data_IF_973174678142
#
_entry.id   IF_973174678142
#
_cell.length_a   1.000
_cell.length_b   1.000
_cell.length_c   1.000
_cell.angle_alpha   90.00
_cell.angle_beta   90.00
_cell.angle_gamma   90.00
#
_symmetry.space_group_name_H-M   'P 1'
#
loop_
_entity.id
_entity.type
_entity.pdbx_description
1 polymer ?
#
# COMPACT_ATOMS: atom_id res chain seq x y z
N UNK A 1 30.34 -40.27 -22.34
CA UNK A 1 30.21 -39.32 -21.89
C UNK A 1 29.82 -38.42 -23.52
N UNK A 2 30.77 -38.60 -24.66
CA UNK A 2 30.55 -37.77 -25.93
C UNK A 2 29.49 -38.94 -26.75
N UNK A 3 29.34 -40.09 -26.28
CA UNK A 3 27.89 -40.52 -27.75
C UNK A 3 26.46 -40.17 -26.48
N UNK A 4 26.28 -40.60 -25.27
CA UNK A 4 25.15 -39.38 -24.97
C UNK A 4 24.75 -38.72 -24.71
N UNK A 5 25.78 -37.87 -24.82
CA UNK A 5 25.35 -36.31 -25.08
C UNK A 5 24.97 -36.12 -26.91
N UNK A 6 25.75 -36.53 -27.22
CA UNK A 6 24.96 -36.44 -29.13
C UNK A 6 23.61 -37.78 -29.25
N UNK A 7 22.98 -38.61 -28.45
CA UNK A 7 21.95 -39.14 -28.12
C UNK A 7 20.62 -37.82 -27.82
N UNK A 8 21.07 -37.17 -26.29
CA UNK A 8 20.23 -36.25 -25.81
C UNK A 8 20.10 -34.88 -26.98
N UNK A 9 21.31 -34.46 -27.51
CA UNK A 9 21.17 -33.73 -28.85
C UNK A 9 20.01 -33.81 -29.66
N UNK A 10 20.14 -35.08 -30.10
CA UNK A 10 19.01 -35.59 -31.34
C UNK A 10 17.94 -35.58 -30.94
N UNK A 11 17.50 -36.12 -29.83
CA UNK A 11 16.07 -36.10 -29.20
C UNK A 11 15.72 -34.68 -29.00
N UNK A 12 16.38 -33.69 -28.21
CA UNK A 12 15.44 -32.11 -28.22
C UNK A 12 15.79 -31.75 -29.46
N UNK A 13 16.26 -32.23 -30.94
CA UNK A 13 16.49 -31.57 -31.86
C UNK A 13 14.97 -32.52 -32.69
N UNK A 14 14.94 -33.46 -32.25
CA UNK A 14 13.40 -34.48 -32.71
C UNK A 14 11.87 -33.19 -32.29
N UNK A 15 12.63 -33.34 -30.71
CA UNK A 15 11.11 -32.53 -30.25
C UNK A 15 10.74 -31.42 -30.50
N UNK A 16 12.12 -30.65 -30.68
CA UNK A 16 11.69 -28.80 -31.13
C UNK A 16 11.07 -28.89 -32.70
N UNK A 17 11.72 -30.21 -33.53
CA UNK A 17 11.29 -30.55 -35.01
C UNK A 17 9.47 -30.05 -34.87
N UNK A 18 9.43 -31.09 -33.89
CA UNK A 18 7.87 -30.99 -33.97
C UNK A 18 6.80 -29.97 -33.63
N UNK A 19 7.60 -29.72 -32.10
CA UNK A 19 6.42 -28.69 -31.57
C UNK A 19 6.87 -27.04 -31.91
N UNK A 20 8.27 -26.94 -32.33
CA UNK A 20 8.51 -25.53 -32.20
C UNK A 20 9.79 -24.83 -33.45
N UNK A 21 9.11 -25.64 -34.09
CA UNK A 21 9.26 -25.56 -35.94
C UNK A 21 9.67 -24.13 -36.86
N UNK A 22 8.67 -23.24 -35.99
CA UNK A 22 8.30 -21.77 -35.98
C UNK A 22 9.11 -20.69 -35.25
N UNK A 23 9.52 -21.40 -34.49
CA UNK A 23 10.39 -20.56 -33.37
C UNK A 23 11.73 -20.96 -33.86
N UNK A 24 12.40 -19.90 -34.49
CA UNK A 24 13.77 -19.56 -34.83
C UNK A 24 14.56 -20.09 -33.38
N UNK A 25 15.20 -21.09 -33.48
CA UNK A 25 16.18 -21.54 -32.31
C UNK A 25 17.29 -20.49 -32.18
N UNK A 26 17.48 -19.45 -33.41
CA UNK A 26 18.96 -18.12 -32.89
C UNK A 26 17.95 -17.52 -32.09
N UNK A 27 17.16 -17.21 -32.06
CA UNK A 27 16.58 -16.15 -31.35
C UNK A 27 17.16 -16.32 -29.63
N UNK A 28 16.74 -15.20 -28.99
CA UNK A 28 17.16 -14.99 -27.83
C UNK A 28 16.51 -16.47 -26.92
N UNK A 29 15.35 -15.89 -26.85
CA UNK A 29 13.90 -17.18 -26.48
C UNK A 29 14.29 -18.05 -27.27
N UNK A 30 14.19 -18.55 -28.32
CA UNK A 30 14.64 -20.08 -28.59
C UNK A 30 15.71 -20.44 -28.41
N UNK A 31 17.21 -19.70 -27.94
CA UNK A 31 18.01 -20.26 -27.51
C UNK A 31 17.58 -21.26 -25.63
N UNK A 32 17.10 -20.42 -25.12
CA UNK A 32 16.45 -20.44 -23.49
C UNK A 32 15.72 -21.63 -23.39
N UNK A 33 15.01 -21.93 -24.78
CA UNK A 33 14.04 -22.54 -24.31
C UNK A 33 14.78 -24.13 -24.92
N UNK A 34 15.99 -24.18 -25.75
CA UNK A 34 16.56 -25.14 -26.33
C UNK A 34 17.68 -25.95 -25.28
N UNK A 35 18.05 -25.04 -24.57
CA UNK A 35 18.84 -24.92 -23.23
C UNK A 35 18.29 -25.60 -22.35
N UNK A 36 17.35 -24.92 -21.97
CA UNK A 36 16.36 -26.04 -20.82
C UNK A 36 16.06 -27.39 -21.43
N UNK A 37 15.57 -27.54 -22.85
CA UNK A 37 15.09 -29.06 -23.08
C UNK A 37 16.54 -29.76 -22.70
N UNK A 38 17.58 -29.58 -23.21
CA UNK A 38 19.13 -30.24 -23.29
C UNK A 38 19.21 -30.50 -21.59
N UNK A 39 18.80 -29.56 -20.84
CA UNK A 39 18.66 -30.07 -19.11
C UNK A 39 17.85 -30.72 -18.82
N UNK A 40 16.52 -30.81 -19.36
CA UNK A 40 15.47 -31.97 -19.14
C UNK A 40 16.23 -33.50 -19.46
N UNK A 41 16.85 -33.47 -20.47
CA UNK A 41 17.47 -34.52 -21.19
C UNK A 41 18.46 -35.03 -20.34
N UNK A 42 19.53 -33.98 -20.46
CA UNK A 42 20.33 -34.95 -19.22
C UNK A 42 20.31 -34.96 -17.42
N UNK A 43 18.17 -34.98 -17.19
CA UNK A 43 18.47 -35.02 -15.89
C UNK A 43 17.94 -36.35 -15.73
N UNK A 44 17.69 -36.89 -16.64
CA UNK A 44 17.05 -38.64 -16.82
C UNK A 44 17.90 -39.76 -16.09
N UNK A 45 17.82 -40.40 -15.13
CA UNK A 45 19.04 -40.97 -14.67
C UNK A 45 18.85 -42.51 -15.59
N UNK A 46 20.34 -42.47 -16.07
CA UNK A 46 21.01 -43.62 -16.51
C UNK A 46 21.17 -44.84 -15.74
N UNK A 47 19.42 -45.56 -15.61
CA UNK A 47 19.97 -47.23 -15.72
C UNK A 47 20.69 -47.82 -16.65
N UNK A 48 21.53 -48.32 -15.87
CA UNK A 48 22.02 -49.54 -17.02
C UNK A 48 21.29 -50.46 -17.33
N UNK A 49 20.99 -50.60 -18.75
CA UNK A 49 19.47 -51.41 -19.27
C UNK A 49 19.90 -52.26 -20.41
N UNK A 50 18.92 -53.00 -20.59
CA UNK A 50 19.80 -53.55 -21.92
C UNK A 50 18.94 -52.84 -23.62
N UNK A 51 19.59 -53.97 -24.38
CA UNK A 51 19.34 -52.84 -26.24
C UNK A 51 17.67 -52.56 -26.04
N UNK A 52 16.84 -53.92 -25.57
CA UNK A 52 14.99 -53.10 -25.50
C UNK A 52 14.40 -52.65 -24.94
N UNK A 53 15.33 -52.34 -23.06
CA UNK A 53 14.80 -51.41 -22.11
C UNK A 53 15.56 -49.70 -22.95
N UNK A 54 16.37 -49.81 -23.60
CA UNK A 54 16.92 -48.26 -24.04
C UNK A 54 16.02 -47.61 -25.05
N UNK A 55 15.57 -48.26 -26.28
CA UNK A 55 14.50 -47.92 -27.32
C UNK A 55 13.42 -47.65 -26.45
N UNK A 56 12.71 -47.91 -25.37
CA UNK A 56 11.64 -48.23 -24.55
C UNK A 56 11.72 -46.39 -23.60
N UNK A 57 12.71 -46.15 -23.20
CA UNK A 57 13.70 -45.38 -22.75
C UNK A 57 13.43 -43.87 -23.41
N UNK A 58 14.06 -43.99 -24.21
CA UNK A 58 14.22 -43.08 -25.77
C UNK A 58 13.13 -42.49 -25.98
N UNK A 59 11.98 -43.44 -26.12
CA UNK A 59 10.76 -42.69 -26.84
C UNK A 59 10.00 -42.00 -25.59
N UNK A 60 9.95 -42.43 -24.09
CA UNK A 60 9.22 -41.77 -22.96
C UNK A 60 10.23 -40.11 -22.91
N UNK A 61 11.20 -40.93 -23.05
CA UNK A 61 12.48 -39.00 -23.09
C UNK A 61 11.76 -38.22 -23.87
N UNK A 62 11.64 -38.63 -25.62
CA UNK A 62 10.94 -38.31 -26.39
C UNK A 62 9.17 -37.17 -26.06
N UNK A 63 8.87 -38.47 -25.90
CA UNK A 63 7.36 -37.87 -25.49
C UNK A 63 7.50 -36.72 -24.12
N UNK A 64 8.21 -36.46 -23.37
CA UNK A 64 8.71 -35.40 -22.10
C UNK A 64 9.16 -34.37 -22.60
N UNK A 65 10.17 -34.35 -23.58
CA UNK A 65 10.76 -33.33 -24.49
C UNK A 65 9.76 -33.08 -25.14
N UNK A 66 9.07 -33.80 -25.85
CA UNK A 66 8.10 -32.93 -26.59
C UNK A 66 7.19 -32.21 -26.06
N UNK A 67 6.41 -32.32 -25.06
CA UNK A 67 5.62 -32.27 -23.70
C UNK A 67 6.12 -31.09 -23.15
N UNK A 68 7.01 -31.03 -23.21
CA UNK A 68 7.67 -29.28 -22.23
C UNK A 68 8.19 -28.61 -23.12
N UNK A 69 8.65 -28.62 -24.47
CA UNK A 69 8.43 -28.30 -25.29
C UNK A 69 6.72 -27.40 -25.90
N UNK A 70 6.47 -28.05 -25.85
CA UNK A 70 4.84 -27.92 -26.37
C UNK A 70 4.09 -26.88 -24.83
N UNK A 71 4.39 -27.16 -23.76
CA UNK A 71 3.84 -26.51 -22.70
C UNK A 71 4.42 -24.83 -22.33
N UNK A 72 5.90 -24.74 -23.03
CA UNK A 72 7.07 -23.66 -23.03
C UNK A 72 7.00 -22.76 -24.39
N UNK A 73 6.63 -23.45 -25.30
CA UNK A 73 6.25 -22.54 -26.75
C UNK A 73 5.95 -21.31 -26.57
N UNK A 74 4.50 -21.47 -26.14
CA UNK A 74 4.04 -19.89 -25.68
C UNK A 74 4.94 -18.50 -25.50
N UNK A 75 5.59 -19.09 -24.34
CA UNK A 75 6.05 -18.14 -24.11
C UNK A 75 7.56 -17.91 -24.41
N UNK A 76 8.39 -18.74 -25.80
CA UNK A 76 9.00 -17.99 -26.34
C UNK A 76 8.54 -17.71 -27.29
N UNK A 77 7.48 -17.21 -28.27
CA UNK A 77 6.90 -16.40 -28.97
C UNK A 77 7.59 -14.53 -28.79
N UNK A 78 8.37 -14.50 -29.77
CA UNK A 78 8.25 -12.83 -29.52
C UNK A 78 7.14 -11.77 -29.58
N UNK A 79 5.70 -11.86 -30.00
CA UNK A 79 4.57 -11.40 -30.18
C UNK A 79 4.43 -11.54 -28.18
N UNK A 80 4.55 -12.31 -27.40
CA UNK A 80 3.89 -12.99 -25.96
C UNK A 80 4.71 -12.32 -25.03
N UNK A 81 4.47 -11.10 -24.19
CA UNK A 81 5.03 -10.52 -23.32
C UNK A 81 3.94 -9.74 -22.23
N UNK A 82 4.58 -8.91 -21.72
CA UNK A 82 3.84 -8.26 -20.45
C UNK A 82 2.51 -8.41 -20.48
N UNK A 83 2.04 -7.71 -21.83
CA UNK A 83 0.72 -7.39 -21.66
C UNK A 83 -0.37 -8.89 -21.46
N UNK A 84 0.47 -9.59 -21.74
CA UNK A 84 -0.40 -11.29 -22.01
C UNK A 84 -0.61 -11.36 -20.65
N UNK A 85 0.51 -10.90 -19.70
CA UNK A 85 0.94 -11.84 -18.78
C UNK A 85 -0.24 -11.04 -17.56
N UNK A 86 -0.58 -9.59 -17.52
CA UNK A 86 -0.94 -8.72 -17.66
C UNK A 86 -2.53 -9.36 -17.15
N UNK A 87 -2.65 -9.87 -18.51
CA UNK A 87 -4.76 -9.99 -19.22
C UNK A 87 -4.32 -10.98 -18.23
N UNK A 88 -3.53 -12.12 -18.01
CA UNK A 88 -4.09 -13.62 -17.50
C UNK A 88 -3.44 -13.12 -15.73
N UNK A 89 -3.13 -12.09 -15.07
CA UNK A 89 -3.21 -11.52 -13.73
C UNK A 89 -4.35 -10.89 -13.15
N UNK A 90 -4.57 -10.17 -14.20
CA UNK A 90 -5.86 -9.39 -14.00
C UNK A 90 -7.48 -10.26 -14.33
N UNK A 91 -7.60 -11.08 -14.98
CA UNK A 91 -8.36 -11.82 -14.92
C UNK A 91 -8.84 -12.74 -14.14
N UNK A 92 -7.80 -13.59 -13.55
CA UNK A 92 -7.77 -14.46 -11.61
C UNK A 92 -8.33 -13.46 -10.84
N UNK A 93 -7.60 -12.34 -11.09
CA UNK A 93 -8.32 -10.88 -10.22
C UNK A 93 -9.76 -10.65 -9.71
N UNK A 94 -9.89 -10.44 -11.11
CA UNK A 94 -11.43 -10.03 -11.36
C UNK A 94 -12.27 -11.29 -11.15
N UNK A 95 -11.82 -12.56 -11.32
CA UNK A 95 -12.65 -13.93 -11.59
C UNK A 95 -12.85 -13.76 -9.32
N UNK A 96 -11.61 -13.99 -8.71
CA UNK A 96 -11.39 -14.11 -7.27
C UNK A 96 -12.09 -12.38 -6.45
N UNK A 97 -12.61 -11.39 -7.46
CA UNK A 97 -13.77 -10.25 -6.84
C UNK A 97 -15.04 -10.58 -6.86
N UNK A 98 -15.00 -11.44 -8.31
CA UNK A 98 -16.58 -11.94 -8.40
C UNK A 98 -17.19 -13.12 -7.20
N UNK A 99 -16.09 -13.69 -7.18
CA UNK A 99 -16.42 -15.26 -6.26
C UNK A 99 -16.77 -14.37 -4.52
N UNK A 100 -15.97 -13.60 -4.35
CA UNK A 100 -15.70 -13.08 -3.04
C UNK A 100 -17.04 -12.30 -3.49
N UNK A 101 -17.61 -11.86 -3.78
CA UNK A 101 -19.09 -10.65 -4.00
C UNK A 101 -20.32 -12.05 -3.60
N UNK A 102 -19.68 -12.96 -3.38
CA UNK A 102 -20.88 -14.35 -3.61
C UNK A 102 -21.40 -14.31 -2.11
N UNK A 103 -22.82 -14.72 -1.69
CA UNK A 103 -22.45 -15.02 -0.47
C UNK A 103 -22.43 -16.53 0.22
N UNK A 104 -22.25 -16.35 1.60
CA UNK A 104 -21.74 -17.55 2.06
C UNK A 104 -22.72 -18.98 1.51
N UNK A 105 -24.02 -18.37 1.56
CA UNK A 105 -24.94 -19.63 1.43
C UNK A 105 -25.14 -20.08 0.22
N UNK A 106 -24.99 -18.96 -1.02
CA UNK A 106 -24.78 -20.10 -2.17
C UNK A 106 -23.88 -21.14 -2.86
N UNK A 107 -22.57 -20.95 -1.43
CA UNK A 107 -21.67 -22.01 -1.18
C UNK A 107 -22.46 -23.18 -0.71
N UNK A 108 -22.70 -22.82 0.54
CA UNK A 108 -23.19 -23.83 1.88
C UNK A 108 -24.34 -24.74 1.15
N UNK A 109 -25.45 -23.53 1.04
CA UNK A 109 -26.97 -24.43 0.98
C UNK A 109 -27.50 -25.38 -0.32
N UNK A 110 -26.39 -25.42 -1.39
CA UNK A 110 -26.57 -26.92 -2.41
C UNK A 110 -25.69 -28.20 -1.51
N UNK A 111 -24.79 -28.10 -0.65
CA UNK A 111 -25.04 -29.38 0.10
C UNK A 111 -25.45 -30.25 0.93
N UNK A 112 -26.95 -29.55 1.25
CA UNK A 112 -27.69 -29.99 2.54
C UNK A 112 -29.25 -30.41 1.22
N UNK A 113 -28.81 -30.30 -0.11
CA UNK A 113 -29.71 -29.70 -1.04
C UNK A 113 -29.90 -31.60 -1.21
N UNK A 114 -31.37 -32.08 -1.57
CA UNK A 114 -31.29 -33.55 -1.72
C UNK A 114 -31.13 -34.24 -3.20
N UNK A 115 -30.68 -33.46 -3.79
CA UNK A 115 -30.87 -33.45 -5.35
C UNK A 115 -29.16 -33.29 -5.69
N UNK A 116 -28.73 -34.55 -6.13
CA UNK A 116 -27.23 -34.45 -6.60
C UNK A 116 -26.63 -33.23 -7.58
N UNK A 117 -25.39 -33.15 -7.44
CA UNK A 117 -25.16 -31.92 -8.30
C UNK A 117 -24.82 -32.55 -9.76
N UNK A 118 -24.84 -31.52 -10.69
CA UNK A 118 -24.66 -31.56 -11.87
C UNK A 118 -23.46 -32.18 -12.61
N UNK A 119 -22.48 -33.15 -13.17
CA UNK A 119 -21.42 -33.59 -13.52
C UNK A 119 -20.50 -32.36 -13.29
N UNK A 120 -20.93 -31.56 -14.06
CA UNK A 120 -20.32 -30.03 -14.50
C UNK A 120 -19.67 -29.03 -13.15
N UNK A 121 -21.11 -29.32 -12.73
CA UNK A 121 -20.36 -28.50 -10.78
C UNK A 121 -19.33 -29.34 -10.37
N UNK A 122 -19.26 -30.80 -10.10
CA UNK A 122 -18.43 -31.56 -9.49
C UNK A 122 -16.72 -31.65 -9.99
N UNK A 123 -16.57 -31.22 -11.51
CA UNK A 123 -15.59 -31.26 -12.09
C UNK A 123 -15.29 -29.71 -12.10
N UNK A 124 -15.89 -28.93 -12.27
CA UNK A 124 -15.28 -27.69 -11.19
C UNK A 124 -14.66 -27.46 -10.08
N UNK A 125 -15.47 -28.82 -9.06
CA UNK A 125 -15.23 -28.59 -7.69
C UNK A 125 -13.64 -29.80 -7.36
N UNK A 126 -13.45 -30.36 -8.42
CA UNK A 126 -12.56 -31.46 -8.57
C UNK A 126 -11.14 -30.55 -8.79
N UNK A 127 -11.36 -29.73 -9.78
CA UNK A 127 -10.41 -29.16 -10.05
C UNK A 127 -9.87 -28.02 -9.55
N UNK A 128 -10.51 -27.39 -8.49
CA UNK A 128 -10.37 -26.87 -7.25
C UNK A 128 -9.40 -27.44 -6.42
N UNK A 129 -10.03 -28.72 -6.14
CA UNK A 129 -9.58 -29.48 -4.78
C UNK A 129 -7.49 -29.65 -5.39
N UNK A 130 -7.66 -30.51 -6.93
CA UNK A 130 -6.42 -30.69 -7.19
C UNK A 130 -5.66 -29.38 -7.19
N UNK A 131 -6.23 -28.28 -7.78
CA UNK A 131 -5.22 -26.49 -7.80
C UNK A 131 -4.71 -26.58 -6.10
N UNK A 132 -5.51 -27.05 -5.00
CA UNK A 132 -5.12 -26.65 -3.88
C UNK A 132 -4.37 -27.80 -3.21
N UNK A 133 -3.80 -29.13 -3.90
CA UNK A 133 -3.20 -30.49 -3.70
C UNK A 133 -3.93 -30.69 -2.56
N UNK A 134 -5.16 -30.42 -2.52
CA UNK A 134 -5.64 -31.40 -1.21
C UNK A 134 -6.48 -33.21 -2.00
N UNK A 135 -6.09 -34.01 -1.20
CA UNK A 135 -5.90 -35.28 -1.55
C UNK A 135 -7.10 -35.91 -1.52
N UNK A 136 -7.87 -36.23 -2.96
CA UNK A 136 -8.97 -37.32 -3.02
C UNK A 136 -8.77 -38.38 -3.74
N UNK A 137 -9.19 -39.58 -3.43
CA UNK A 137 -9.03 -40.74 -4.02
C UNK A 137 -9.11 -40.83 -5.73
N UNK A 138 -8.31 -41.18 -6.17
CA UNK A 138 -8.55 -41.18 -7.94
C UNK A 138 -10.05 -41.79 -8.56
N UNK A 139 -10.12 -42.80 -7.49
CA UNK A 139 -11.47 -43.87 -8.05
C UNK A 139 -12.70 -42.84 -7.35
N UNK A 140 -12.70 -41.65 -6.39
CA UNK A 140 -13.60 -41.31 -5.67
C UNK A 140 -14.81 -41.03 -6.80
N UNK A 141 -16.30 -41.37 -6.34
CA UNK A 141 -17.36 -41.29 -7.04
C UNK A 141 -17.55 -39.54 -7.12
N UNK A 142 -18.45 -39.35 -7.82
CA UNK A 142 -18.41 -37.91 -7.91
C UNK A 142 -19.50 -37.39 -6.77
N UNK A 143 -20.33 -37.91 -6.10
CA UNK A 143 -20.88 -38.20 -4.82
C UNK A 143 -19.92 -38.36 -3.56
N UNK A 144 -18.95 -39.04 -3.25
CA UNK A 144 -17.77 -39.19 -2.65
C UNK A 144 -17.15 -37.82 -2.13
N UNK A 145 -17.02 -37.04 -3.55
CA UNK A 145 -16.22 -35.79 -3.87
C UNK A 145 -17.05 -34.93 -3.55
N UNK A 146 -18.61 -34.83 -4.00
CA UNK A 146 -19.09 -33.56 -3.24
C UNK A 146 -19.39 -33.38 -2.04
N UNK A 147 -19.88 -34.40 -1.15
CA UNK A 147 -20.61 -35.25 0.28
C UNK A 147 -19.40 -35.13 0.95
N UNK A 148 -18.32 -35.64 0.62
CA UNK A 148 -17.21 -35.74 1.79
C UNK A 148 -16.21 -34.44 1.39
N UNK A 149 -15.43 -34.89 0.62
CA UNK A 149 -14.55 -33.66 0.21
C UNK A 149 -14.53 -32.45 0.28
N UNK A 150 -15.74 -32.14 -0.67
CA UNK A 150 -15.82 -30.62 -0.96
C UNK A 150 -16.32 -30.50 0.49
N UNK A 151 -17.51 -30.71 0.84
CA UNK A 151 -18.22 -30.38 1.88
C UNK A 151 -17.11 -29.98 3.19
N UNK A 152 -16.43 -31.12 3.46
CA UNK A 152 -15.27 -30.51 4.20
C UNK A 152 -14.29 -29.38 4.27
N UNK A 153 -13.94 -29.40 2.71
CA UNK A 153 -13.13 -28.33 2.78
C UNK A 153 -13.34 -27.14 2.35
N UNK A 154 -14.73 -27.02 1.75
CA UNK A 154 -15.32 -25.70 1.98
C UNK A 154 -16.20 -25.24 2.92
N UNK A 155 -16.66 -26.15 3.73
CA UNK A 155 -16.90 -25.50 5.09
C UNK A 155 -16.10 -24.59 5.69
N UNK A 156 -14.77 -25.93 5.98
CA UNK A 156 -13.60 -25.36 6.55
C UNK A 156 -13.00 -23.75 6.03
N UNK A 157 -13.10 -23.76 4.77
CA UNK A 157 -12.49 -22.54 4.09
C UNK A 157 -13.58 -21.68 4.33
N UNK A 158 -14.67 -21.61 4.49
CA UNK A 158 -15.96 -20.46 4.16
C UNK A 158 -16.34 -20.04 5.59
N UNK A 159 -16.04 -21.03 7.11
CA UNK A 159 -16.26 -20.44 8.07
C UNK A 159 -15.40 -19.89 8.98
N UNK A 160 -13.82 -20.26 8.77
CA UNK A 160 -12.73 -19.76 8.98
C UNK A 160 -12.92 -18.31 9.51
N UNK A 161 -13.80 -17.59 8.26
CA UNK A 161 -14.34 -16.49 8.13
C UNK A 161 -15.29 -15.95 9.15
N UNK A 162 -15.44 -15.64 10.57
CA UNK A 162 -16.37 -15.10 11.36
C UNK A 162 -16.77 -13.35 10.88
N UNK A 163 -15.86 -12.82 10.82
CA UNK A 163 -15.80 -11.46 10.33
C UNK A 163 -16.16 -10.98 8.86
N UNK A 164 -17.19 -11.09 8.46
CA UNK A 164 -17.25 -10.90 7.15
C UNK A 164 -16.54 -11.23 5.83
N UNK A 165 -16.64 -11.29 4.71
CA UNK A 165 -16.27 -11.37 3.11
C UNK A 165 -15.24 -10.36 3.13
N UNK A 166 -14.79 -9.60 3.36
CA UNK A 166 -14.30 -8.55 3.69
C UNK A 166 -12.99 -8.48 3.12
N UNK A 167 -12.47 -8.67 2.06
CA UNK A 167 -10.87 -9.24 1.79
C UNK A 167 -10.04 -8.05 1.80
N UNK A 168 -10.70 -6.80 2.13
CA UNK A 168 -10.30 -5.80 2.40
C UNK A 168 -9.82 -5.55 3.88
N UNK A 169 -10.40 -6.14 4.50
CA UNK A 169 -9.68 -6.24 5.91
C UNK A 169 -9.21 -6.88 6.64
N UNK A 170 -9.33 -8.37 6.47
CA UNK A 170 -9.05 -9.51 6.28
C UNK A 170 -7.99 -10.52 6.59
N UNK A 171 -6.94 -9.83 6.11
CA UNK A 171 -5.26 -11.32 5.90
C UNK A 171 -5.30 -12.24 7.16
N UNK A 172 -6.11 -12.97 7.54
CA UNK A 172 -5.32 -14.50 8.25
C UNK A 172 -5.76 -15.72 7.38
N UNK A 173 -4.76 -16.56 7.34
CA UNK A 173 -4.95 -17.12 6.24
C UNK A 173 -5.96 -18.60 6.93
N UNK A 174 -6.55 -19.47 5.68
CA UNK A 174 -6.99 -20.45 5.24
C UNK A 174 -8.25 -20.76 4.08
N UNK A 175 -7.50 -20.85 3.05
CA UNK A 175 -8.57 -21.38 1.89
C UNK A 175 -8.38 -20.66 0.73
N UNK A 176 -9.35 -21.37 -0.25
CA UNK A 176 -9.59 -20.56 -1.37
C UNK A 176 -10.05 -18.85 -1.37
N UNK A 177 -10.44 -18.60 -0.64
CA UNK A 177 -10.36 -16.63 -0.46
C UNK A 177 -9.23 -16.04 -0.26
N UNK A 178 -7.73 -17.00 0.61
CA UNK A 178 -7.03 -15.74 1.66
C UNK A 178 -6.06 -15.88 0.46
N UNK A 179 -5.43 -17.63 -0.06
CA UNK A 179 -4.44 -17.65 -0.95
C UNK A 179 -4.23 -17.83 -2.47
N UNK A 180 -5.17 -17.23 -2.93
CA UNK A 180 -6.06 -17.00 -4.74
C UNK A 180 -4.57 -17.81 -5.27
N UNK A 181 -3.32 -17.18 -5.08
CA UNK A 181 -2.20 -17.66 -6.13
C UNK A 181 -1.26 -18.74 -5.35
N UNK A 182 -1.45 -18.87 -4.52
CA UNK A 182 -0.87 -20.38 -3.45
C UNK A 182 -1.30 -22.22 -4.39
N UNK A 183 -1.23 -22.04 -5.66
CA UNK A 183 -1.64 -23.08 -6.45
C UNK A 183 -1.01 -24.18 -6.72
N UNK A 184 -0.68 -25.44 -6.75
CA UNK A 184 0.06 -26.21 -7.18
C UNK A 184 0.05 -26.62 -8.73
N UNK A 185 1.36 -26.74 -9.43
CA UNK A 185 0.91 -27.13 -10.88
C UNK A 185 0.75 -28.57 -11.11
N UNK A 186 1.29 -29.48 -9.66
CA UNK A 186 1.38 -31.20 -10.04
C UNK A 186 -0.24 -31.64 -10.70
N UNK A 187 -0.76 -30.95 -11.07
CA UNK A 187 -2.42 -31.46 -11.18
C UNK A 187 -2.64 -30.99 -12.76
N UNK A 188 -1.61 -30.17 -13.11
CA UNK A 188 -2.31 -28.91 -13.69
C UNK A 188 -3.05 -29.51 -15.50
N UNK A 189 -2.71 -30.96 -15.95
CA UNK A 189 -3.04 -31.59 -17.01
C UNK A 189 -4.11 -31.92 -16.37
N UNK A 190 -4.55 -32.75 -16.04
CA UNK A 190 -6.15 -32.94 -15.30
C UNK A 190 -7.24 -32.17 -14.81
N UNK A 191 -6.57 -30.82 -14.22
CA UNK A 191 -7.43 -29.50 -14.04
C UNK A 191 -7.75 -29.24 -15.43
N UNK A 192 -7.21 -29.15 -16.36
CA UNK A 192 -7.20 -28.41 -17.72
C UNK A 192 -8.10 -29.47 -18.51
N UNK A 193 -8.16 -30.48 -18.39
CA UNK A 193 -9.41 -31.54 -18.91
C UNK A 193 -10.70 -31.45 -18.38
N UNK A 194 -10.58 -31.26 -16.84
CA UNK A 194 -11.92 -31.07 -15.95
C UNK A 194 -12.28 -29.79 -16.19
N UNK A 195 -11.58 -28.60 -17.07
CA UNK A 195 -11.97 -27.21 -17.20
C UNK A 195 -13.11 -26.97 -18.34
N UNK A 196 -12.41 -28.36 -19.76
CA UNK A 196 -12.46 -28.59 -21.00
C UNK A 196 -14.25 -29.01 -20.57
N UNK A 197 -14.47 -29.92 -19.72
CA UNK A 197 -15.52 -30.64 -19.93
C UNK A 197 -16.72 -29.99 -19.03
N UNK A 198 -15.89 -28.94 -18.35
CA UNK A 198 -17.11 -27.74 -17.83
C UNK A 198 -17.59 -26.95 -19.13
N UNK A 199 -16.77 -26.12 -19.85
CA UNK A 199 -16.88 -25.10 -20.75
C UNK A 199 -17.41 -25.98 -21.93
N UNK A 200 -17.50 -27.01 -22.21
CA UNK A 200 -18.40 -27.55 -22.86
C UNK A 200 -20.14 -27.20 -22.88
N UNK A 201 -20.56 -27.49 -21.33
CA UNK A 201 -21.53 -26.90 -21.19
C UNK A 201 -22.10 -25.52 -21.38
N UNK A 202 -22.75 -25.02 -22.18
CA UNK A 202 -23.02 -23.71 -22.17
C UNK A 202 -23.69 -22.79 -20.91
N UNK A 203 -23.34 -21.21 -21.52
CA UNK A 203 -23.63 -20.64 -19.88
C UNK A 203 -24.85 -20.46 -19.83
N UNK A 204 -25.93 -20.80 -20.44
CA UNK A 204 -27.62 -21.13 -20.62
C UNK A 204 -27.73 -21.89 -19.52
N UNK A 205 -26.84 -23.08 -19.25
CA UNK A 205 -27.92 -24.00 -19.25
C UNK A 205 -28.18 -23.99 -17.31
N UNK A 206 -29.15 -24.71 -17.49
CA UNK A 206 -30.06 -24.75 -15.70
C UNK A 206 -29.01 -25.06 -14.57
N UNK A 207 -27.72 -25.80 -14.68
CA UNK A 207 -27.04 -26.22 -13.48
C UNK A 207 -26.72 -24.68 -13.11
N UNK A 208 -26.52 -23.95 -14.19
CA UNK A 208 -25.04 -22.44 -13.77
C UNK A 208 -25.87 -21.68 -13.14
N UNK A 209 -27.23 -21.46 -13.26
CA UNK A 209 -28.35 -20.82 -12.97
C UNK A 209 -28.91 -20.95 -11.72
N UNK A 210 -28.96 -22.38 -11.36
CA UNK A 210 -29.36 -22.78 -10.00
C UNK A 210 -28.41 -22.08 -8.77
N UNK A 211 -26.98 -22.58 -9.73
CA UNK A 211 -25.58 -22.56 -8.72
C UNK A 211 -24.83 -21.32 -8.65
N UNK A 212 -24.65 -19.90 -9.47
CA UNK A 212 -24.60 -18.79 -9.36
C UNK A 212 -22.76 -18.79 -9.02
N UNK A 213 -22.53 -19.12 -7.47
CA UNK A 213 -21.32 -19.13 -7.19
C UNK A 213 -20.39 -19.94 -7.61
N UNK A 214 -20.86 -21.26 -8.38
CA UNK A 214 -20.20 -22.44 -8.44
C UNK A 214 -20.12 -22.31 -10.10
N UNK A 215 -20.61 -21.41 -10.81
CA UNK A 215 -20.46 -21.11 -12.03
C UNK A 215 -19.02 -19.29 -12.20
N UNK A 216 -19.40 -19.04 -11.19
CA UNK A 216 -18.16 -17.84 -10.62
C UNK A 216 -17.02 -18.66 -10.79
N UNK A 217 -17.07 -20.11 -9.46
CA UNK A 217 -15.95 -20.74 -9.07
C UNK A 217 -15.55 -21.36 -10.47
N UNK A 218 -15.73 -21.98 -11.35
CA UNK A 218 -15.69 -22.66 -13.02
C UNK A 218 -14.80 -21.48 -13.40
N UNK A 219 -15.27 -20.30 -13.70
CA UNK A 219 -14.38 -18.97 -14.28
C UNK A 219 -13.38 -18.91 -13.83
N UNK A 220 -13.26 -19.04 -12.17
CA UNK A 220 -11.75 -18.37 -11.44
C UNK A 220 -10.89 -19.37 -11.48
N UNK A 221 -11.30 -21.47 -11.65
CA UNK A 221 -10.78 -21.75 -11.97
C UNK A 221 -10.11 -21.80 -13.54
N UNK A 222 -10.63 -21.95 -14.40
CA UNK A 222 -10.14 -21.55 -15.67
C UNK A 222 -9.46 -20.12 -15.66
N UNK A 223 -9.46 -19.34 -15.41
CA UNK A 223 -8.11 -18.00 -14.90
C UNK A 223 -7.22 -18.90 -14.23
N UNK A 224 -7.31 -19.42 -13.55
CA UNK A 224 -5.98 -19.89 -12.05
C UNK A 224 -5.42 -21.03 -13.06
N UNK A 225 -5.98 -22.15 -14.13
CA UNK A 225 -5.13 -22.78 -14.87
C UNK A 225 -4.15 -21.99 -15.88
N UNK A 226 -4.49 -21.03 -16.34
CA UNK A 226 -3.45 -20.08 -16.97
C UNK A 226 -2.56 -19.50 -16.57
N UNK A 227 -2.86 -19.25 -15.14
CA UNK A 227 -2.01 -18.34 -14.47
C UNK A 227 -1.21 -19.58 -13.24
N UNK A 228 -1.64 -20.80 -13.31
CA UNK A 228 -0.52 -21.72 -12.95
C UNK A 228 0.27 -22.01 -14.09
N UNK A 229 0.00 -22.02 -14.95
CA UNK A 229 0.82 -22.45 -16.45
C UNK A 229 1.60 -21.53 -16.81
N UNK A 230 1.22 -20.18 -16.82
CA UNK A 230 2.07 -19.15 -16.62
C UNK A 230 3.82 -19.44 -15.68
N UNK A 231 3.04 -19.49 -14.38
CA UNK A 231 3.63 -19.80 -12.83
C UNK A 231 4.90 -20.39 -13.54
N UNK A 232 4.17 -21.50 -13.92
CA UNK A 232 5.10 -23.37 -13.96
C UNK A 232 5.99 -23.36 -15.18
N UNK A 233 5.96 -22.80 -16.25
CA UNK A 233 6.42 -22.86 -17.65
C UNK A 233 7.02 -21.76 -18.11
N UNK A 234 6.98 -20.77 -17.78
CA UNK A 234 7.88 -19.21 -18.11
C UNK A 234 9.22 -19.31 -17.14
N UNK A 235 9.82 -19.19 -18.17
CA UNK A 235 11.81 -19.76 -17.87
C UNK A 235 12.03 -18.34 -17.71
N UNK A 236 13.53 -18.10 -17.26
CA UNK A 236 14.15 -17.42 -16.85
C UNK A 236 15.27 -16.88 -18.09
N UNK A 237 15.12 -15.39 -18.86
CA UNK A 237 15.83 -15.36 -19.90
C UNK A 237 14.50 -15.32 -21.15
N UNK A 238 13.23 -15.48 -20.68
CA UNK A 238 12.21 -15.69 -21.52
C UNK A 238 11.83 -13.78 -21.45
N UNK A 239 11.42 -13.61 -22.88
CA UNK A 239 10.90 -12.06 -22.98
C UNK A 239 9.97 -11.36 -21.88
N UNK A 240 10.28 -9.99 -20.93
CA UNK A 240 9.92 -9.20 -19.84
C UNK A 240 9.34 -9.97 -18.53
N UNK A 241 10.74 -11.09 -18.68
CA UNK A 241 10.83 -12.19 -17.78
C UNK A 241 10.55 -11.68 -15.96
N UNK A 242 11.90 -10.58 -15.76
CA UNK A 242 11.63 -9.73 -14.53
C UNK A 242 10.65 -9.09 -14.73
N UNK A 243 10.08 -8.82 -15.36
CA UNK A 243 8.60 -7.53 -15.06
C UNK A 243 7.35 -8.64 -15.07
N UNK A 244 7.08 -9.71 -15.26
CA UNK A 244 6.41 -10.93 -15.25
C UNK A 244 6.33 -11.29 -14.16
N UNK A 245 7.53 -11.76 -13.60
CA UNK A 245 8.29 -12.44 -12.16
C UNK A 245 8.06 -11.39 -10.92
N UNK A 246 7.10 -9.73 -11.18
CA UNK A 246 7.40 -9.47 -10.31
C UNK A 246 5.84 -8.56 -9.72
N UNK A 247 5.08 -8.78 -11.83
CA UNK A 247 3.46 -8.71 -11.24
C UNK A 247 3.06 -9.82 -10.66
N UNK A 248 3.77 -11.21 -10.99
CA UNK A 248 3.17 -12.53 -10.18
C UNK A 248 3.33 -12.55 -8.81
N UNK A 249 4.49 -11.97 -8.42
CA UNK A 249 5.08 -11.62 -6.92
C UNK A 249 3.50 -11.37 -6.08
N UNK A 250 2.84 -11.87 -5.00
CA UNK A 250 1.97 -11.97 -4.28
C UNK A 250 2.31 -10.53 -3.73
N UNK A 251 1.06 -9.91 -4.36
CA UNK A 251 0.72 -8.22 -3.59
C UNK A 251 1.92 -7.71 -2.03
N UNK A 252 2.27 -7.21 -1.72
CA UNK A 252 3.13 -7.32 -0.45
C UNK A 252 1.83 -7.43 0.40
N UNK A 253 2.14 -7.81 1.48
CA UNK A 253 1.07 -7.90 2.31
C UNK A 253 1.36 -6.60 2.98
N UNK A 254 0.34 -5.88 2.88
CA UNK A 254 -0.29 -4.55 3.85
C UNK A 254 -0.55 -5.50 5.36
N UNK A 255 0.21 -5.51 5.97
CA UNK A 255 0.19 -6.54 7.62
C UNK A 255 -1.40 -6.37 8.03
N UNK A 256 -2.02 -7.26 8.36
CA UNK A 256 -3.48 -7.47 9.15
C UNK A 256 -2.89 -6.81 9.96
N UNK A 257 -3.01 -5.63 10.75
CA UNK A 257 -3.44 -4.55 11.58
C UNK A 257 -2.35 -3.08 11.64
N UNK A 258 -3.12 -1.77 11.22
CA UNK A 258 -2.69 -0.53 11.16
C UNK A 258 -1.76 -1.25 12.98
N UNK A 259 -0.21 -1.26 12.90
CA UNK A 259 0.36 -1.70 13.96
C UNK A 259 0.36 -0.41 14.72
N UNK A 260 0.41 1.10 14.21
CA UNK A 260 -0.02 2.16 14.84
C UNK A 260 -0.97 2.99 14.34
N UNK A 261 -1.62 2.90 15.43
CA UNK A 261 -2.77 4.16 15.37
C UNK A 261 -2.58 5.47 15.71
N UNK A 262 -2.60 6.49 15.04
CA UNK A 262 -2.77 7.70 15.48
C UNK A 262 -3.97 8.41 16.14
N UNK A 263 -3.60 8.94 16.79
CA UNK A 263 -4.48 9.65 18.22
C UNK A 263 -4.05 11.21 18.35
N UNK A 264 -5.02 12.14 19.17
CA UNK A 264 -4.82 13.48 19.53
C UNK A 264 -5.63 14.01 20.56
N UNK A 265 -4.77 14.46 21.33
CA UNK A 265 -5.36 14.75 22.45
C UNK A 265 -6.43 16.02 22.46
N UNK A 266 -6.95 16.32 23.55
CA UNK A 266 -8.28 17.59 23.31
C UNK A 266 -7.53 18.98 22.85
N UNK A 267 -6.23 19.36 23.56
CA UNK A 267 -5.37 20.25 22.65
C UNK A 267 -4.44 20.05 21.43
N UNK A 268 -4.98 18.88 20.69
CA UNK A 268 -4.58 18.60 19.53
C UNK A 268 -3.11 17.82 19.39
N UNK A 269 -2.08 17.74 20.47
CA UNK A 269 -1.06 17.30 20.05
C UNK A 269 -1.54 15.38 19.66
N UNK A 270 -0.62 15.06 18.72
CA UNK A 270 -0.83 13.82 18.26
C UNK A 270 0.15 13.11 18.80
N UNK A 271 -0.25 11.59 18.84
CA UNK A 271 0.98 10.76 19.61
C UNK A 271 0.43 9.27 18.84
N UNK A 272 0.79 7.98 18.92
CA UNK A 272 1.10 6.72 18.24
C UNK A 272 0.88 5.66 19.02
N UNK A 273 0.43 5.11 18.93
CA UNK A 273 0.04 4.15 19.38
C UNK A 273 0.28 2.69 19.10
N UNK A 274 1.28 1.91 19.28
CA UNK A 274 1.52 0.31 19.01
C UNK A 274 0.90 -0.65 19.46
N UNK A 275 -0.13 -1.52 18.95
CA UNK A 275 -0.99 -2.66 19.02
C UNK A 275 -0.28 -3.68 19.55
N UNK A 276 0.91 -4.07 18.63
CA UNK A 276 1.60 -4.90 19.17
C UNK A 276 2.33 -5.11 20.11
N UNK A 277 2.95 -4.06 20.57
CA UNK A 277 4.30 -3.79 21.21
C UNK A 277 3.24 -2.96 22.66
N UNK A 278 2.54 -2.77 22.74
CA UNK A 278 1.62 -1.91 23.64
C UNK A 278 2.02 -1.01 24.34
N UNK A 279 2.86 -0.04 23.01
CA UNK A 279 3.78 1.31 23.47
C UNK A 279 2.86 2.09 22.68
N UNK A 280 3.16 3.47 23.36
CA UNK A 280 2.74 4.70 23.20
C UNK A 280 4.47 5.65 22.96
N UNK A 281 4.32 6.10 21.48
CA UNK A 281 5.00 7.19 21.19
C UNK A 281 4.92 8.24 20.62
N UNK A 282 5.16 9.83 20.67
CA UNK A 282 5.06 11.09 21.01
C UNK A 282 5.03 11.52 19.79
N UNK A 283 6.28 11.07 18.89
CA UNK A 283 6.76 10.86 17.58
C UNK A 283 6.18 10.17 16.16
N UNK A 284 6.05 10.49 15.18
CA UNK A 284 5.39 9.56 14.58
C UNK A 284 6.81 8.29 13.83
N UNK A 285 6.47 7.12 14.01
CA UNK A 285 7.45 6.11 14.37
C UNK A 285 7.55 6.25 12.13
N UNK A 286 8.77 5.45 12.09
CA UNK A 286 9.48 5.25 10.63
C UNK A 286 8.51 4.39 9.93
N UNK A 287 8.01 3.24 10.88
CA UNK A 287 7.20 2.10 10.04
C UNK A 287 5.92 2.62 10.71
N UNK A 288 5.36 3.57 10.60
CA UNK A 288 3.93 4.09 10.84
C UNK A 288 2.98 4.04 9.26
N UNK A 289 2.16 2.80 9.45
CA UNK A 289 1.00 2.40 8.76
C UNK A 289 -0.15 2.38 9.15
N UNK A 290 -0.87 3.38 9.95
CA UNK A 290 -1.96 4.20 10.41
C UNK A 290 -2.51 4.93 9.37
N UNK A 291 -1.89 5.49 8.61
CA UNK A 291 -2.34 6.97 7.21
C UNK A 291 -3.62 6.23 7.10
N UNK A 292 -4.18 5.61 6.65
CA UNK A 292 -5.36 5.01 6.25
C UNK A 292 -6.81 4.45 6.92
N UNK A 293 -6.58 4.83 8.37
CA UNK A 293 -7.39 4.74 9.86
C UNK A 293 -8.13 5.91 9.50
N UNK A 294 -9.59 5.92 9.32
CA UNK A 294 -10.22 7.34 9.67
C UNK A 294 -11.03 6.54 11.18
N UNK A 295 -11.11 5.74 11.49
CA UNK A 295 -11.92 5.30 12.55
C UNK A 295 -11.04 4.86 13.15
N UNK A 296 -10.92 4.84 15.25
CA UNK A 296 -10.28 3.89 15.85
C UNK A 296 -11.70 2.67 16.71
N UNK A 297 -11.08 1.69 16.77
CA UNK A 297 -12.27 0.81 17.66
C UNK A 297 -12.39 1.12 19.12
N UNK A 298 -13.55 0.64 19.74
CA UNK A 298 -13.49 1.11 20.95
C UNK A 298 -12.87 0.43 21.80
N UNK A 299 -11.95 -0.97 21.64
CA UNK A 299 -11.45 -1.82 22.11
C UNK A 299 -9.87 -1.40 22.33
N UNK A 300 -9.59 -0.46 20.87
CA UNK A 300 -8.13 -0.06 20.87
C UNK A 300 -7.65 1.18 22.04
N UNK A 301 -9.36 2.18 21.99
CA UNK A 301 -9.23 3.44 23.10
C UNK A 301 -8.86 2.90 24.38
N UNK A 302 -9.54 1.63 25.01
CA UNK A 302 -9.19 1.68 26.11
C UNK A 302 -7.96 0.89 26.04
N UNK A 303 -7.32 -0.23 25.40
CA UNK A 303 -6.07 -0.62 25.28
C UNK A 303 -5.19 0.56 25.29
N UNK A 304 -5.46 2.38 24.55
CA UNK A 304 -4.49 3.47 24.83
C UNK A 304 -4.72 3.99 25.97
N UNK A 305 -6.23 4.05 26.91
CA UNK A 305 -6.34 4.71 27.67
C UNK A 305 -4.95 4.40 28.93
N UNK A 306 -5.25 2.67 29.08
CA UNK A 306 -4.64 1.73 30.11
C UNK A 306 -3.30 1.97 30.00
N UNK A 307 -2.24 2.40 28.46
CA UNK A 307 -1.23 2.27 28.18
C UNK A 307 -0.73 3.86 28.74
N UNK A 308 -1.24 4.77 28.96
CA UNK A 308 -1.45 6.15 28.78
C UNK A 308 -1.34 6.37 30.44
N UNK A 309 -2.27 5.54 31.29
CA UNK A 309 -2.05 5.95 32.40
C UNK A 309 -0.87 4.74 33.28
N UNK A 310 -0.60 4.18 32.49
CA UNK A 310 0.69 3.52 33.20
C UNK A 310 1.80 3.81 32.91
N UNK A 311 1.96 5.07 31.29
CA UNK A 311 3.05 5.69 31.63
C UNK A 311 3.17 6.90 31.38
N UNK A 312 3.71 7.12 32.75
CA UNK A 312 3.50 8.59 33.53
C UNK A 312 4.55 9.67 32.89
N UNK A 313 5.83 9.16 32.18
CA UNK A 313 6.48 10.12 31.36
C UNK A 313 5.84 10.72 30.15
N UNK A 314 5.35 9.70 28.84
CA UNK A 314 4.78 10.25 27.92
C UNK A 314 3.58 10.88 28.53
N UNK A 315 2.62 10.67 29.33
CA UNK A 315 1.59 11.38 30.03
C UNK A 315 2.04 13.26 30.41
N UNK A 316 3.23 13.28 31.53
CA UNK A 316 3.75 14.48 31.91
C UNK A 316 4.41 15.48 30.09
N UNK A 317 5.03 14.83 29.23
CA UNK A 317 5.31 15.43 27.66
C UNK A 317 4.18 15.19 27.08
N UNK A 318 3.16 15.09 26.89
CA UNK A 318 1.82 15.42 26.28
C UNK A 318 1.50 16.61 27.08
N UNK A 319 1.17 16.75 28.24
CA UNK A 319 0.42 18.23 28.91
C UNK A 319 1.81 18.98 28.94
N UNK A 320 2.80 18.48 29.29
CA UNK A 320 4.20 19.76 28.24
C UNK A 320 3.61 20.38 26.95
N UNK A 321 3.27 19.63 25.78
CA UNK A 321 3.60 19.70 24.41
C UNK A 321 1.88 20.45 24.45
N UNK A 322 0.80 19.99 25.34
CA UNK A 322 -0.51 20.80 24.65
C UNK A 322 -0.30 21.98 25.77
N UNK A 323 0.27 22.40 27.12
CA UNK A 323 0.58 23.28 27.39
C UNK A 323 1.10 24.76 26.87
N UNK A 324 2.39 24.15 25.93
CA UNK A 324 3.17 24.82 25.06
C UNK A 324 2.01 24.78 23.36
N UNK A 325 1.19 24.20 23.11
CA UNK A 325 0.24 24.34 22.05
C UNK A 325 -0.84 25.54 22.28
N UNK A 326 -1.48 25.79 23.55
CA UNK A 326 -2.30 26.33 24.08
C UNK A 326 -1.72 27.45 24.27
N UNK A 327 -0.40 27.95 25.05
CA UNK A 327 0.44 28.45 24.82
C UNK A 327 0.85 30.01 23.54
N UNK A 328 1.20 28.73 22.52
CA UNK A 328 1.37 28.88 21.04
C UNK A 328 -0.11 29.72 20.34
N UNK A 329 -1.06 28.96 20.30
CA UNK A 329 -2.50 29.66 20.10
C UNK A 329 -2.66 30.79 20.85
N UNK A 330 -3.02 31.15 22.29
CA UNK A 330 -3.02 32.35 22.76
C UNK A 330 -1.93 33.26 22.11
N UNK A 331 -1.02 33.17 22.30
CA UNK A 331 0.26 33.96 21.40
C UNK A 331 0.31 34.14 20.25
N UNK A 332 -0.30 33.24 19.36
CA UNK A 332 -1.03 33.98 18.04
C UNK A 332 -2.26 34.84 17.86
N UNK A 333 -3.44 34.14 19.04
CA UNK A 333 -4.78 35.15 19.56
C UNK A 333 -3.99 36.51 19.60
N UNK A 334 -2.81 36.33 20.67
CA UNK A 334 -3.43 37.37 21.16
C UNK A 334 -2.06 38.55 20.70
N UNK A 335 -1.80 39.26 20.05
CA UNK A 335 -0.33 40.52 20.13
C UNK A 335 -1.07 41.63 20.90
N UNK A 336 -0.21 42.15 21.95
CA UNK A 336 -0.63 43.17 22.81
C UNK A 336 0.98 43.74 22.45
N UNK A 337 0.71 44.98 22.36
CA UNK A 337 1.52 46.43 22.50
C UNK A 337 1.43 46.95 23.30
N UNK A 338 2.78 47.27 24.15
CA UNK A 338 2.60 48.34 25.36
C UNK A 338 2.74 49.87 25.20
N UNK A 339 1.82 50.36 25.30
CA UNK A 339 1.87 52.08 24.44
C UNK A 339 1.64 52.89 26.05
N UNK A 340 2.28 54.07 26.09
CA UNK A 340 1.89 55.28 26.69
C UNK A 340 0.83 56.26 26.58
N UNK A 341 0.10 56.62 27.48
CA UNK A 341 -0.66 57.43 27.06
C UNK A 341 -0.10 59.01 27.30
N UNK A 342 0.20 60.07 26.22
CA UNK A 342 0.74 61.42 26.25
C UNK A 342 0.51 62.03 27.05
N UNK A 343 -0.96 62.30 27.70
CA UNK A 343 -1.66 62.69 28.66
C UNK A 343 -1.13 62.65 30.04
N UNK A 344 -1.47 61.55 30.41
CA UNK A 344 -1.23 60.59 31.93
C UNK A 344 -0.34 60.17 32.48
N UNK A 345 0.82 59.70 31.14
CA UNK A 345 1.97 59.11 31.33
C UNK A 345 1.73 58.07 31.53
N UNK A 346 0.88 57.18 31.80
CA UNK A 346 0.34 55.82 32.43
C UNK A 346 0.19 55.04 31.05
N UNK A 347 0.86 53.63 30.98
CA UNK A 347 1.27 52.47 30.62
C UNK A 347 -0.25 51.82 30.52
N UNK A 348 -0.40 51.39 28.99
CA UNK A 348 -1.84 50.27 28.51
C UNK A 348 -1.45 49.98 27.45
N UNK A 349 -2.09 48.41 27.38
CA UNK A 349 -2.02 47.40 26.97
C UNK A 349 -3.24 47.60 25.56
N UNK A 350 -2.49 47.59 24.59
CA UNK A 350 -3.21 47.30 22.86
C UNK A 350 -2.95 46.17 22.11
N UNK A 351 -4.44 45.39 22.07
CA UNK A 351 -4.71 44.38 21.14
C UNK A 351 -4.62 44.87 19.58
N UNK A 352 -3.49 44.29 18.86
CA UNK A 352 -3.66 44.87 18.09
C UNK A 352 -4.68 44.08 17.02
N UNK A 353 -4.95 42.83 17.37
CA UNK A 353 -6.17 42.24 16.53
C UNK A 353 -7.13 42.28 16.73
N UNK A 354 -7.37 42.42 18.14
CA UNK A 354 -8.99 42.64 18.76
C UNK A 354 -9.72 44.23 18.51
N UNK A 355 -8.64 45.10 18.64
CA UNK A 355 -8.76 46.79 18.87
C UNK A 355 -9.32 46.74 20.54
N UNK A 356 -8.93 45.85 21.60
CA UNK A 356 -9.21 45.85 22.51
C UNK A 356 -7.95 46.92 23.77
N UNK A 357 -8.82 47.79 24.64
CA UNK A 357 -7.46 48.49 25.63
C UNK A 357 -7.24 48.06 26.74
N UNK A 358 -6.07 47.44 27.48
CA UNK A 358 -6.30 47.34 28.87
C UNK A 358 -5.45 47.96 29.76
N UNK A 359 -6.10 47.79 31.29
CA UNK A 359 -4.40 49.13 32.03
C UNK A 359 -3.95 47.97 32.68
N UNK A 360 -4.08 47.29 32.32
CA UNK A 360 -3.43 45.95 33.40
C UNK A 360 -2.44 45.12 32.44
N UNK A 361 -1.22 44.77 32.51
CA UNK A 361 -0.58 43.42 31.63
C UNK A 361 -1.22 42.22 31.63
N UNK A 362 -2.31 41.54 30.59
CA UNK A 362 -2.52 40.39 30.12
C UNK A 362 -1.67 39.24 30.74
N UNK A 363 -2.62 38.21 31.57
CA UNK A 363 -2.01 37.19 31.76
C UNK A 363 -0.92 36.45 31.00
N UNK A 364 -1.21 36.53 29.82
CA UNK A 364 -0.38 35.06 28.63
C UNK A 364 -0.21 36.54 27.09
N UNK A 365 1.27 36.61 27.40
CA UNK A 365 1.43 37.50 26.33
C UNK A 365 3.03 37.80 26.03
N UNK A 366 3.69 37.57 24.35
CA UNK A 366 4.85 38.51 24.25
C UNK A 366 4.50 39.72 24.18
N UNK A 367 4.90 40.35 24.79
CA UNK A 367 4.66 41.91 24.63
C UNK A 367 5.92 42.60 23.82
N UNK A 368 5.62 43.19 22.98
CA UNK A 368 6.98 44.43 22.67
C UNK A 368 6.97 45.03 23.20
N UNK A 369 8.00 45.82 24.15
CA UNK A 369 8.68 46.90 24.95
C UNK A 369 8.29 47.84 23.98
N UNK A 370 7.85 49.16 24.60
CA UNK A 370 7.67 50.59 23.74
C UNK A 370 9.36 50.82 23.49
N UNK A 371 10.19 50.66 24.26
CA UNK A 371 11.61 50.71 23.76
C UNK A 371 12.27 49.91 22.60
N UNK A 372 11.60 48.64 22.74
CA UNK A 372 12.11 47.83 21.45
C UNK A 372 10.93 47.89 20.18
N UNK A 373 9.66 48.34 20.26
CA UNK A 373 8.93 48.60 19.01
C UNK A 373 9.38 49.65 18.23
N UNK A 374 9.50 49.13 17.49
CA UNK A 374 9.96 50.25 16.07
C UNK A 374 9.13 51.07 15.24
N UNK A 375 7.81 50.90 15.45
CA UNK A 375 6.65 51.96 15.30
C UNK A 375 6.67 53.02 16.51
N UNK A 376 6.97 52.72 17.65
CA UNK A 376 7.22 53.77 18.89
C UNK A 376 8.38 54.71 18.84
N UNK A 377 9.77 54.24 18.17
CA UNK A 377 10.61 55.05 18.06
C UNK A 377 10.07 55.77 16.71
N UNK A 378 9.71 55.12 15.89
CA UNK A 378 9.44 56.11 14.54
C UNK A 378 8.56 57.21 15.10
N UNK A 379 7.61 56.92 15.77
CA UNK A 379 6.67 58.03 16.03
C UNK A 379 7.27 59.41 17.23
N UNK A 380 8.16 58.65 18.00
CA UNK A 380 9.17 59.52 19.12
C UNK A 380 10.09 60.39 17.76
N UNK A 381 10.71 60.15 16.84
CA UNK A 381 11.47 60.30 15.92
C UNK A 381 10.67 61.73 15.17
N UNK A 382 9.29 61.54 14.25
CA UNK A 382 8.35 62.21 14.20
C UNK A 382 7.87 63.49 14.70
N UNK A 383 7.61 62.98 16.32
CA UNK A 383 7.35 64.32 17.45
C UNK A 383 8.50 64.95 17.63
N UNK A 384 9.40 64.85 17.58
CA UNK A 384 11.05 65.57 17.78
C UNK A 384 11.41 66.00 16.62
N UNK A 385 11.10 65.64 15.66
CA UNK A 385 11.49 66.33 14.29
C UNK A 385 10.50 67.81 14.00
N UNK A 386 9.50 66.78 14.27
CA UNK A 386 8.22 68.47 14.37
C UNK A 386 8.80 69.45 15.45
N UNK A 387 8.95 68.81 16.42
CA UNK A 387 8.97 69.77 17.74
C UNK A 387 10.44 70.41 17.72
N UNK A 388 11.10 70.18 16.79
CA UNK A 388 12.48 70.97 16.33
C UNK A 388 11.98 71.83 15.16
N UNK A 389 11.23 71.40 14.38
CA UNK A 389 11.16 72.41 13.25
C UNK A 389 10.42 73.60 13.61
N UNK A 390 9.48 73.56 14.46
CA UNK A 390 8.51 74.33 14.78
C UNK A 390 9.33 75.49 16.02
N UNK A 391 9.91 75.10 16.68
CA UNK A 391 11.28 75.47 17.46
C UNK A 391 12.18 76.58 16.25
N UNK A 392 13.04 75.85 15.85
CA UNK A 392 13.54 76.32 14.50
C UNK A 392 12.72 77.61 13.64
N UNK A 393 11.58 77.42 13.40
CA UNK A 393 10.33 78.49 12.47
C UNK A 393 10.23 79.80 13.69
N UNK A 394 10.19 79.56 15.41
CA UNK A 394 10.17 80.65 16.56
C UNK A 394 11.26 81.05 16.25
N UNK A 395 12.28 80.17 16.16
CA UNK A 395 13.61 81.05 16.83
C UNK A 395 14.25 81.87 15.53
N UNK A 396 13.62 81.35 14.26
CA UNK A 396 14.33 82.31 13.06
C UNK A 396 13.01 83.53 13.23
N UNK A 397 11.49 83.39 13.36
CA UNK A 397 10.94 84.98 13.81
C UNK A 397 11.70 85.61 14.61
N UNK A 398 12.01 85.06 15.90
CA UNK A 398 12.97 85.83 17.10
C UNK A 398 13.88 86.76 16.34
N UNK A 399 15.24 85.89 15.35
CA UNK A 399 16.15 86.37 15.05
C UNK A 399 15.84 87.21 13.97
N UNK A 400 14.75 87.39 13.14
CA UNK A 400 14.69 88.49 12.19
C UNK A 400 13.89 89.47 13.06
N UNK A 401 13.44 89.17 14.01
CA UNK A 401 12.90 90.13 14.56
C UNK A 401 13.64 91.00 15.55
N UNK A 402 14.76 90.30 15.93
CA UNK A 402 15.86 90.96 16.41
C UNK A 402 16.89 91.84 15.59
N UNK A 403 17.22 91.05 14.67
CA UNK A 403 18.28 91.84 13.50
C UNK A 403 16.83 93.04 12.57
N UNK A 404 15.49 93.69 13.07
CA UNK A 404 14.58 94.27 12.51
C UNK A 404 14.96 96.02 13.78
N UNK A 405 15.22 95.34 14.92
CA UNK A 405 15.33 96.17 16.25
C UNK A 405 16.88 97.04 15.41
N UNK A 406 17.01 98.61 15.87
CA UNK A 406 18.33 99.59 15.61
C UNK A 406 19.14 99.00 16.74
N UNK A 407 20.10 98.78 16.19
CA UNK A 407 21.44 98.29 16.92
C UNK A 407 21.67 99.81 17.35
N UNK A 408 21.28 99.98 18.43
CA UNK A 408 22.34 100.96 19.64
C UNK A 408 23.74 100.92 19.50
N UNK A 409 24.78 101.17 19.27
CA UNK A 409 25.79 101.25 19.20
C UNK A 409 26.71 102.02 20.34
N UNK A 410 26.50 101.76 21.46
CA UNK A 410 26.96 102.31 22.78
C UNK A 410 27.97 102.64 23.02
N UNK A 411 28.70 104.16 23.02
CA UNK A 411 29.81 104.70 23.10
C UNK A 411 30.53 103.96 24.24
N UNK A 412 31.73 103.65 24.19
CA UNK A 412 32.58 103.29 25.11
C UNK A 412 33.74 103.63 24.77
N UNK A 413 34.37 104.67 24.54
CA UNK A 413 35.56 105.07 24.59
C UNK A 413 35.46 106.12 25.42
N UNK A 414 35.73 106.29 26.75
CA UNK A 414 36.13 106.58 27.63
C UNK A 414 36.61 106.43 28.98
N UNK A 415 38.32 106.53 28.47
CA UNK A 415 39.59 106.61 29.46
C UNK A 415 40.53 107.46 28.71
N UNK A 416 40.90 108.23 29.41
CA UNK A 416 41.56 108.51 30.49
C UNK A 416 41.89 109.47 31.37
N UNK A 417 41.66 109.62 32.75
CA UNK A 417 42.15 110.27 33.46
C UNK A 417 44.14 110.33 33.27
N UNK A 418 44.69 111.97 33.11
CA UNK A 418 45.66 112.61 34.02
C UNK A 418 45.65 113.93 33.94
#
# INVERSE_FOLDING_TARGET
MRAQRAIEEALVRQAWDVECSDIDSASGAGKVLFAYLLTVATQTPAKEATPAEDMSDETAVLERLTQEARDKRVYADEAWGFIDAATIVSRVDDCAIALQARPKREFLDPLNWDIAPHSAIVATVKAVLLLFDVPYPSYATDDEVWRTHWALWIIKNIDAHTSGWEWVATNEPMGLFTQPYVLSPRHLRRVNDLVDSTRALPDSHRCWHRMTAYRCLRDWVAACVSYVHLKAHHLDGFPSHDDIVRLMAPPRRTPQSNVWFRLETREGVEYFYNRLLQQLAIDRPADFDGDAVTSIPNVIRQLVNEALENDHATRLELERRGHQRIRERLLDEEQWVQCIDVHTQQEYYYSVRHFRISEVPPANGVFIRHTESVAYRAVLRLQTAYRRRRLQQRLQVKKVKRASLPVFSTLGNAKRFS
#
